data_IF_394748336538
#
_entry.id   IF_394748336538
#
_cell.length_a   1.000
_cell.length_b   1.000
_cell.length_c   1.000
_cell.angle_alpha   90.00
_cell.angle_beta   90.00
_cell.angle_gamma   90.00
#
_symmetry.space_group_name_H-M   'P 1'
#
loop_
_entity.id
_entity.type
_entity.pdbx_description
1 polymer ?
#
# COMPACT_ATOMS: atom_id res chain seq x y z
N UNK A 1 -19.70 -2.46 -7.03
CA UNK A 1 -18.73 -1.08 -5.93
C UNK A 1 -18.03 -1.14 -5.00
N UNK A 2 -16.84 -2.33 -5.04
CA UNK A 2 -15.76 -2.57 -4.17
C UNK A 2 -15.19 -3.73 -5.42
N UNK A 3 -13.85 -2.78 -6.44
CA UNK A 3 -12.57 -2.87 -5.63
C UNK A 3 -11.87 -1.90 -6.57
N UNK A 4 -12.55 -1.04 -7.17
CA UNK A 4 -11.71 -0.27 -8.49
C UNK A 4 -9.89 0.25 -7.23
N UNK A 5 -10.19 0.67 -6.20
CA UNK A 5 -9.32 1.41 -5.15
C UNK A 5 -8.24 0.86 -4.88
N UNK A 6 -8.49 -0.74 -5.17
CA UNK A 6 -7.55 -1.78 -4.17
C UNK A 6 -6.65 -1.98 -5.82
N UNK A 7 -7.02 -1.93 -7.16
CA UNK A 7 -6.16 -2.40 -8.28
C UNK A 7 -5.36 -0.59 -8.38
N UNK A 8 -6.35 0.43 -7.88
CA UNK A 8 -5.54 1.86 -8.74
C UNK A 8 -4.84 2.06 -7.61
N UNK A 9 -4.72 1.11 -6.17
CA UNK A 9 -3.00 1.24 -5.30
C UNK A 9 -2.25 0.58 -5.29
N UNK A 10 -2.66 -0.50 -5.61
CA UNK A 10 -1.67 -1.52 -6.30
C UNK A 10 -0.89 -1.40 -7.87
N UNK A 11 -1.49 -0.31 -9.15
CA UNK A 11 -0.74 0.23 -9.99
C UNK A 11 -0.07 1.34 -9.53
N UNK A 12 -0.59 1.98 -8.74
CA UNK A 12 0.24 3.36 -8.12
C UNK A 12 1.70 2.50 -7.37
N UNK A 13 1.92 1.48 -6.85
CA UNK A 13 2.48 1.23 -6.01
C UNK A 13 3.69 0.45 -6.78
N UNK A 14 2.90 -0.72 -7.67
CA UNK A 14 3.77 -1.40 -8.74
C UNK A 14 4.52 -0.30 -9.91
N UNK A 15 4.12 0.83 -10.02
CA UNK A 15 4.49 1.62 -11.03
C UNK A 15 6.17 2.66 -10.08
N UNK A 16 5.89 2.60 -8.61
CA UNK A 16 6.85 3.39 -8.13
C UNK A 16 7.48 3.19 -7.17
N UNK A 17 7.52 1.70 -6.68
CA UNK A 17 8.40 0.87 -6.40
C UNK A 17 9.91 0.39 -6.82
N UNK A 18 11.28 0.78 -6.24
CA UNK A 18 12.49 0.16 -7.15
C UNK A 18 12.31 -1.46 -7.10
N UNK A 19 12.43 -2.15 -8.36
CA UNK A 19 12.76 -3.34 -8.03
C UNK A 19 14.59 -3.59 -8.84
N UNK A 20 14.70 -4.86 -8.25
CA UNK A 20 16.23 -5.07 -8.25
C UNK A 20 16.31 -5.57 -9.84
N UNK A 21 15.55 -6.15 -10.45
CA UNK A 21 15.84 -6.13 -11.91
C UNK A 21 15.69 -5.36 -12.94
N UNK A 22 15.51 -3.81 -12.01
CA UNK A 22 15.68 -2.76 -13.29
C UNK A 22 16.66 -2.12 -12.43
N UNK A 23 17.61 -2.55 -11.96
CA UNK A 23 18.96 -1.59 -11.33
C UNK A 23 18.17 -0.94 -10.08
N UNK A 24 17.04 -1.37 -9.02
CA UNK A 24 16.91 -0.30 -8.33
C UNK A 24 16.21 0.60 -9.13
N UNK A 25 16.17 1.26 -10.12
CA UNK A 25 14.68 1.96 -10.75
C UNK A 25 13.14 1.58 -10.64
N UNK A 26 12.50 2.54 -10.65
CA UNK A 26 10.90 2.30 -10.18
C UNK A 26 10.65 2.07 -12.34
N UNK A 27 9.40 1.41 -12.34
CA UNK A 27 8.83 1.04 -13.81
C UNK A 27 8.39 2.13 -14.08
N UNK A 28 7.87 3.23 -13.33
CA UNK A 28 7.26 4.62 -14.32
C UNK A 28 8.45 5.37 -14.45
N UNK A 29 9.23 5.02 -14.02
CA UNK A 29 11.14 6.21 -14.27
C UNK A 29 11.88 5.43 -15.23
N UNK A 30 11.23 4.33 -15.77
CA UNK A 30 12.08 2.77 -17.40
C UNK A 30 11.63 4.03 -17.89
N UNK A 31 10.34 3.96 -17.74
CA UNK A 31 9.14 3.95 -18.71
C UNK A 31 9.24 5.41 -19.76
N UNK A 32 8.88 6.38 -18.44
CA UNK A 32 8.46 7.79 -18.82
C UNK A 32 10.13 8.63 -18.72
N UNK A 33 11.04 8.42 -18.55
CA UNK A 33 12.41 8.82 -18.39
C UNK A 33 12.20 10.35 -17.10
N UNK A 34 11.20 10.18 -16.52
CA UNK A 34 10.65 11.35 -15.12
C UNK A 34 11.89 11.37 -14.29
N UNK A 35 12.33 12.45 -13.42
CA UNK A 35 13.35 12.45 -12.79
C UNK A 35 12.73 11.74 -11.49
N UNK A 36 13.57 10.90 -10.51
CA UNK A 36 13.38 10.28 -9.84
C UNK A 36 12.47 10.81 -8.66
N UNK A 37 11.36 10.19 -8.39
CA UNK A 37 10.66 11.27 -7.24
C UNK A 37 11.27 10.07 -6.51
N UNK A 38 11.83 10.11 -5.03
CA UNK A 38 12.77 9.40 -4.19
C UNK A 38 11.78 9.13 -3.51
N UNK A 39 10.62 9.90 -2.98
CA UNK A 39 10.08 9.56 -1.71
C UNK A 39 7.74 8.99 -2.41
N UNK A 40 7.82 8.25 -2.42
CA UNK A 40 6.64 7.36 -1.99
C UNK A 40 5.65 8.62 -1.34
N UNK A 41 5.01 9.55 -1.81
CA UNK A 41 4.08 10.74 -0.91
C UNK A 41 3.20 9.47 -0.38
N UNK A 42 2.82 9.39 0.94
CA UNK A 42 1.59 8.68 1.22
C UNK A 42 0.32 9.19 0.27
N UNK A 43 -0.30 8.52 -0.06
CA UNK A 43 -1.89 8.96 -0.99
C UNK A 43 -2.69 8.25 -0.21
N UNK A 44 -3.69 9.05 0.04
CA UNK A 44 -4.59 8.60 0.60
C UNK A 44 -5.74 7.68 -0.53
N UNK A 45 -5.82 6.34 -0.31
CA UNK A 45 -6.56 5.31 -1.28
C UNK A 45 -7.71 5.38 -0.98
N UNK A 46 -8.45 5.64 0.23
CA UNK A 46 -9.88 5.12 0.82
C UNK A 46 -10.57 4.14 1.13
N UNK A 47 -9.66 3.03 0.84
CA UNK A 47 -10.58 1.91 0.64
C UNK A 47 -10.98 1.45 2.10
N UNK A 48 -12.05 0.04 2.31
CA UNK A 48 -12.21 -0.56 3.11
C UNK A 48 -11.09 -1.58 3.39
N UNK A 49 -10.29 -1.30 4.44
CA UNK A 49 -9.31 -3.23 4.88
C UNK A 49 -10.22 -3.53 6.15
N UNK A 50 -9.43 -5.07 6.26
CA UNK A 50 -9.94 -5.65 7.95
C UNK A 50 -8.36 -6.01 8.29
N UNK A 51 -8.18 -5.32 9.58
CA UNK A 51 -6.61 -4.95 10.10
C UNK A 51 -7.07 -6.45 11.07
N UNK A 52 -6.29 -7.28 11.03
CA UNK A 52 -5.99 -8.25 11.91
C UNK A 52 -5.38 -7.89 13.40
N UNK A 53 -6.45 -8.43 14.76
CA UNK A 53 -6.27 -7.93 16.04
C UNK A 53 -5.70 -9.06 16.52
N UNK A 54 -4.64 -9.13 17.22
CA UNK A 54 -3.35 -9.71 18.31
C UNK A 54 -4.74 -10.32 19.20
N UNK A 55 -4.35 -11.91 19.92
CA UNK A 55 -4.84 -12.53 20.72
C UNK A 55 -4.84 -12.02 22.26
N UNK A 56 -3.66 -11.12 22.51
CA UNK A 56 -3.65 -10.48 23.86
C UNK A 56 -4.28 -9.13 23.70
N UNK A 57 -5.48 -8.80 22.48
CA UNK A 57 -6.00 -7.56 22.55
C UNK A 57 -7.79 -8.00 22.32
N UNK A 58 -7.82 -9.67 22.47
CA UNK A 58 -9.21 -9.93 21.89
C UNK A 58 -9.68 -10.84 23.17
N UNK A 59 -10.70 -10.97 23.70
CA UNK A 59 -11.05 -11.99 24.61
C UNK A 59 -11.89 -13.02 23.34
N UNK A 60 -12.06 -14.43 23.77
CA UNK A 60 -12.40 -15.59 22.71
C UNK A 60 -13.45 -15.59 21.67
N UNK A 61 -15.03 -14.15 22.07
CA UNK A 61 -15.84 -14.10 21.34
C UNK A 61 -15.56 -12.84 20.21
N UNK A 62 -14.29 -12.70 21.05
CA UNK A 62 -14.31 -10.85 19.76
C UNK A 62 -13.81 -11.11 18.55
N UNK A 63 -14.45 -10.31 17.48
CA UNK A 63 -14.05 -10.35 15.96
C UNK A 63 -12.32 -10.36 15.88
N UNK A 64 -11.66 -11.15 14.99
CA UNK A 64 -10.75 -11.64 14.72
C UNK A 64 -10.02 -10.59 13.58
N UNK A 65 -10.92 -9.67 13.24
CA UNK A 65 -10.12 -8.38 12.49
C UNK A 65 -11.14 -7.44 12.81
N UNK A 66 -10.51 -6.00 12.56
CA UNK A 66 -11.04 -4.71 12.93
C UNK A 66 -11.47 -4.10 11.15
N UNK A 67 -12.64 -3.44 10.83
CA UNK A 67 -13.20 -2.87 9.30
C UNK A 67 -12.44 -1.21 9.71
N UNK A 68 -11.49 -0.87 8.78
CA UNK A 68 -10.79 -0.06 8.89
C UNK A 68 -10.80 0.46 7.31
N UNK A 69 -10.24 2.30 7.38
CA UNK A 69 -10.25 3.11 5.99
C UNK A 69 -8.58 2.89 5.78
N UNK A 70 -7.99 2.51 4.62
CA UNK A 70 -6.51 2.28 4.73
C UNK A 70 -6.46 3.88 4.04
N UNK A 71 -5.51 4.35 4.41
CA UNK A 71 -4.78 5.69 4.52
C UNK A 71 -3.45 6.03 3.33
N UNK A 72 -2.63 4.89 3.25
CA UNK A 72 -1.80 4.70 2.77
C UNK A 72 -0.58 3.89 3.58
N UNK A 73 0.59 4.06 3.24
CA UNK A 73 1.92 3.44 3.87
C UNK A 73 2.51 4.42 4.56
N UNK A 74 3.46 4.15 5.92
CA UNK A 74 4.10 4.50 6.50
C UNK A 74 5.60 4.58 5.63
N UNK A 75 6.22 5.75 6.20
CA UNK A 75 7.70 5.93 5.15
C UNK A 75 8.58 5.03 5.71
N UNK A 76 8.51 4.37 6.87
CA UNK A 76 9.27 3.23 7.39
C UNK A 76 8.69 1.94 7.55
N UNK A 77 7.78 1.33 6.78
CA UNK A 77 7.47 0.10 7.21
C UNK A 77 7.92 -0.93 6.19
N UNK A 78 8.51 -2.07 6.27
CA UNK A 78 8.73 -3.03 5.61
C UNK A 78 7.79 -4.17 5.56
#
# INVERSE_FOLDING_TARGET
MLDLTAVVSAAYLINRIPFNILNFQTPLHHHIQTPPTQNLEPRIFGCVVFVHLHDHQRSKLNPRAEKCVFIGYAPHQK
#
